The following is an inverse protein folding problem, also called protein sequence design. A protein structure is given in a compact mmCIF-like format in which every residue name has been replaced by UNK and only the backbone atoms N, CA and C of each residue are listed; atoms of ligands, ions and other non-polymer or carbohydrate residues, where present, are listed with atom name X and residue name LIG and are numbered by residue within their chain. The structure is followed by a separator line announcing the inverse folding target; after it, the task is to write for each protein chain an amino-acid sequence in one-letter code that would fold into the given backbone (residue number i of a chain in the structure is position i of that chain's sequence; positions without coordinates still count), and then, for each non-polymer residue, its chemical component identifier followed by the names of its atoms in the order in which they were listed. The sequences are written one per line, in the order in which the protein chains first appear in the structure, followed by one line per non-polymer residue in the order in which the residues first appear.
data_IF_855918646795
#
_entry.id   IF_855918646795
#
_cell.length_a   1.000
_cell.length_b   1.000
_cell.length_c   1.000
_cell.angle_alpha   90.00
_cell.angle_beta   90.00
_cell.angle_gamma   90.00
#
_symmetry.space_group_name_H-M   'P 1'
#
loop_
_entity.id
_entity.type
_entity.pdbx_description
1 polymer ?
#
# COMPACT_ATOMS: atom_id res chain seq x y z
N UNK A 1 -21.24 48.81 -4.22
CA UNK A 1 -21.43 47.14 -3.92
C UNK A 1 -19.99 46.45 -4.21
N UNK A 2 -19.09 46.88 -3.86
CA UNK A 2 -17.66 46.22 -3.67
C UNK A 2 -17.88 44.27 -3.84
N UNK A 3 -17.15 44.01 -5.01
CA UNK A 3 -16.64 42.38 -5.07
C UNK A 3 -15.65 42.07 -4.16
N UNK A 4 -16.05 41.84 -3.49
CA UNK A 4 -15.05 41.02 -2.14
C UNK A 4 -14.11 40.11 -3.08
N UNK A 5 -13.25 40.32 -3.96
CA UNK A 5 -12.46 39.57 -4.67
C UNK A 5 -11.18 38.87 -3.23
N UNK A 6 -11.11 37.94 -2.95
CA UNK A 6 -9.84 37.05 -2.06
C UNK A 6 -8.89 37.33 -2.80
N UNK A 7 -8.36 37.86 -2.45
CA UNK A 7 -6.82 38.37 -2.50
C UNK A 7 -5.89 37.27 -1.85
N UNK A 8 -6.02 36.21 -0.64
CA UNK A 8 -5.08 35.82 -0.48
C UNK A 8 -4.93 34.22 -0.60
N UNK A 9 -5.44 33.85 -1.80
CA UNK A 9 -5.54 32.22 -2.09
C UNK A 9 -3.61 32.03 -2.61
N UNK A 10 -3.69 30.45 -2.79
CA UNK A 10 -2.29 30.04 -3.14
C UNK A 10 -2.21 30.44 -4.78
N UNK A 11 -1.48 30.72 -5.19
CA UNK A 11 -1.55 31.12 -6.70
C UNK A 11 -0.87 29.77 -7.49
N UNK A 12 -2.23 29.46 -8.33
CA UNK A 12 -2.32 28.28 -8.98
C UNK A 12 -1.11 28.13 -9.36
N UNK A 13 -0.48 26.86 -9.18
CA UNK A 13 0.81 26.22 -9.95
C UNK A 13 2.28 27.02 -9.24
N UNK A 14 1.73 27.52 -7.96
CA UNK A 14 3.26 27.55 -6.91
C UNK A 14 3.21 25.92 -6.32
N UNK A 15 4.81 25.28 -6.42
CA UNK A 15 4.92 24.03 -6.33
C UNK A 15 4.62 24.12 -5.02
N UNK A 16 3.91 22.81 -4.06
CA UNK A 16 4.19 22.57 -2.51
C UNK A 16 5.48 22.32 -2.35
N UNK A 17 5.59 23.19 -1.62
CA UNK A 17 6.74 23.00 -0.73
C UNK A 17 7.09 22.06 -0.18
N UNK A 18 8.29 21.48 -0.27
CA UNK A 18 8.68 19.96 -0.01
C UNK A 18 8.31 19.82 1.85
N UNK A 19 8.02 18.81 2.04
CA UNK A 19 7.49 18.83 3.59
C UNK A 19 8.62 17.80 3.87
N UNK A 20 9.86 17.79 4.74
CA UNK A 20 10.76 17.56 5.13
C UNK A 20 10.70 16.41 5.38
N UNK A 21 9.28 16.05 6.41
CA UNK A 21 9.19 14.89 6.79
C UNK A 21 8.72 14.03 5.98
N UNK A 22 7.62 14.65 5.41
CA UNK A 22 7.42 12.95 4.32
C UNK A 22 8.91 12.67 3.43
N UNK A 23 9.67 13.62 2.95
CA UNK A 23 10.63 12.88 2.07
C UNK A 23 11.37 12.02 3.36
N UNK A 24 11.93 12.79 4.61
CA UNK A 24 12.46 11.56 5.55
C UNK A 24 11.39 9.65 5.34
N UNK A 25 10.43 9.86 5.94
CA UNK A 25 9.77 8.73 5.82
C UNK A 25 9.80 8.54 4.11
N UNK A 26 9.69 8.76 3.58
CA UNK A 26 9.50 8.12 2.10
C UNK A 26 11.26 7.59 1.69
N UNK A 27 11.90 8.13 2.27
CA UNK A 27 13.56 7.78 1.94
C UNK A 27 13.91 6.29 3.01
N UNK A 28 13.26 7.02 4.53
CA UNK A 28 13.22 5.25 5.29
C UNK A 28 12.44 4.29 4.70
N UNK A 29 11.04 4.66 4.48
CA UNK A 29 10.34 3.32 3.59
C UNK A 29 11.29 2.77 2.15
N UNK A 30 11.76 3.49 1.36
CA UNK A 30 12.61 2.64 0.34
C UNK A 30 14.14 2.25 0.88
N UNK A 31 14.14 2.61 1.51
CA UNK A 31 15.27 1.66 2.17
C UNK A 31 15.14 0.14 2.90
N UNK A 32 13.92 0.23 3.56
CA UNK A 32 13.57 -0.86 4.07
C UNK A 32 13.10 -1.78 3.32
N UNK A 33 12.90 -1.81 1.94
CA UNK A 33 12.74 -2.41 0.70
C UNK A 33 13.82 -2.43 -0.31
N UNK A 34 14.71 -1.50 -0.11
CA UNK A 34 16.28 -1.89 -1.13
C UNK A 34 17.16 -2.78 -0.50
N UNK A 35 17.70 -3.74 -1.56
CA UNK A 35 18.65 -4.70 -0.87
C UNK A 35 19.91 -3.98 -0.35
N UNK A 36 20.43 -4.95 0.76
CA UNK A 36 21.98 -4.03 1.85
C UNK A 36 22.54 -5.11 2.03
N UNK A 37 23.29 -4.62 2.40
CA UNK A 37 24.54 -5.80 3.43
C UNK A 37 23.56 -6.21 4.55
N UNK A 38 23.63 -7.45 4.90
CA UNK A 38 23.09 -7.62 6.36
C UNK A 38 23.57 -7.60 7.29
N UNK A 39 23.93 -6.50 8.12
CA UNK A 39 24.88 -6.50 9.64
C UNK A 39 24.26 -6.31 10.59
N UNK A 40 24.60 -6.63 11.22
CA UNK A 40 24.43 -6.03 13.06
C UNK A 40 24.17 -4.57 13.06
N UNK A 41 23.37 -3.81 13.28
CA UNK A 41 23.35 -2.32 13.88
C UNK A 41 24.29 -2.04 14.64
N UNK A 42 24.38 -2.74 15.83
CA UNK A 42 24.87 -2.83 17.11
C UNK A 42 26.49 -2.85 17.14
N UNK A 43 27.08 -4.52 16.42
CA UNK A 43 28.22 -5.10 16.70
C UNK A 43 28.78 -5.07 15.05
N UNK A 44 27.97 -4.22 14.36
CA UNK A 44 28.61 -4.72 12.94
C UNK A 44 28.95 -6.14 11.92
N UNK A 45 28.19 -7.11 12.85
CA UNK A 45 28.62 -8.63 12.72
C UNK A 45 27.52 -9.06 11.74
N UNK A 46 27.74 -10.42 12.17
CA UNK A 46 25.97 -10.79 11.22
C UNK A 46 25.19 -10.63 11.73
N UNK A 47 23.94 -10.24 10.41
CA UNK A 47 22.70 -9.95 11.42
C UNK A 47 21.86 -11.24 11.59
N UNK A 48 21.73 -11.47 12.74
CA UNK A 48 20.88 -12.79 13.75
C UNK A 48 19.71 -12.73 13.52
N UNK A 49 18.69 -13.48 12.97
CA UNK A 49 17.12 -13.91 13.02
C UNK A 49 16.71 -14.69 14.25
N UNK A 50 15.61 -14.52 15.49
CA UNK A 50 15.12 -15.24 16.18
C UNK A 50 14.30 -15.96 14.90
N UNK A 51 14.21 -17.58 15.21
CA UNK A 51 13.48 -18.05 14.46
C UNK A 51 12.86 -19.20 16.43
N UNK A 52 11.53 -19.13 16.15
CA UNK A 52 10.69 -20.03 17.23
C UNK A 52 10.49 -21.37 16.27
N UNK A 53 10.83 -22.08 17.56
CA UNK A 53 10.33 -23.67 17.39
C UNK A 53 9.97 -24.55 18.36
N UNK A 54 9.25 -25.24 18.76
CA UNK A 54 8.64 -25.80 19.14
C UNK A 54 9.42 -27.17 19.49
N UNK A 55 10.01 -27.76 20.81
CA UNK A 55 10.60 -28.87 20.76
C UNK A 55 10.25 -29.51 22.23
N UNK A 56 10.23 -31.17 22.13
CA UNK A 56 9.62 -31.90 23.17
C UNK A 56 11.14 -32.59 24.05
N UNK A 57 11.16 -32.04 25.29
CA UNK A 57 12.15 -32.96 26.14
C UNK A 57 11.68 -34.48 25.88
N UNK A 58 12.18 -35.45 26.78
CA UNK A 58 12.44 -36.61 26.72
C UNK A 58 10.86 -37.19 27.67
N UNK A 59 10.58 -36.09 28.24
CA UNK A 59 9.24 -36.66 28.84
C UNK A 59 7.96 -36.17 28.54
N UNK A 60 8.03 -36.14 27.55
CA UNK A 60 6.54 -35.34 26.34
C UNK A 60 6.11 -33.83 26.44
N UNK A 61 7.14 -33.09 27.73
CA UNK A 61 6.53 -31.48 27.40
C UNK A 61 6.87 -30.73 26.07
N UNK A 62 6.08 -30.10 25.84
CA UNK A 62 6.80 -29.19 24.94
C UNK A 62 6.89 -27.54 25.50
N UNK A 63 7.89 -27.37 24.82
CA UNK A 63 8.57 -25.97 25.03
C UNK A 63 9.10 -25.12 23.68
N UNK A 64 8.98 -23.76 23.93
CA UNK A 64 8.94 -22.49 22.85
C UNK A 64 10.90 -22.38 22.81
N UNK A 65 11.51 -22.88 21.62
CA UNK A 65 12.96 -22.47 21.98
C UNK A 65 13.03 -21.28 20.48
N UNK A 66 13.77 -20.08 20.81
CA UNK A 66 14.28 -19.51 20.38
C UNK A 66 15.60 -19.66 19.73
N UNK A 67 15.88 -20.00 18.88
CA UNK A 67 17.11 -19.87 17.99
C UNK A 67 17.32 -18.56 17.38
N UNK A 68 18.80 -18.43 17.75
CA UNK A 68 19.61 -17.07 16.65
C UNK A 68 19.99 -18.07 15.64
N UNK A 69 19.60 -17.70 14.02
CA UNK A 69 20.23 -18.19 12.81
C UNK A 69 20.95 -16.48 12.45
N UNK A 70 22.42 -16.84 12.12
CA UNK A 70 23.16 -15.77 10.86
C UNK A 70 22.63 -15.47 9.78
N UNK A 71 22.32 -14.64 9.46
CA UNK A 71 21.88 -14.44 8.12
C UNK A 71 22.83 -14.63 7.00
N UNK A 72 23.77 -16.00 6.71
CA UNK A 72 25.14 -15.65 5.63
C UNK A 72 24.58 -16.71 4.61
N UNK A 73 25.10 -16.60 3.24
CA UNK A 73 25.24 -17.23 2.08
C UNK A 73 25.93 -18.84 2.75
N UNK A 74 25.97 -19.52 1.53
CA UNK A 74 26.59 -20.49 1.67
C UNK A 74 28.00 -20.70 1.56
N UNK A 75 29.11 -19.11 1.78
CA UNK A 75 30.21 -19.27 2.24
C UNK A 75 30.24 -18.73 3.65
N UNK A 76 29.03 -18.30 4.50
CA UNK A 76 29.63 -17.69 5.93
C UNK A 76 29.86 -16.18 5.70
N UNK A 77 29.20 -15.87 4.28
CA UNK A 77 29.46 -13.94 4.57
C UNK A 77 28.17 -13.87 4.65
N UNK A 78 27.64 -12.38 4.95
CA UNK A 78 26.59 -11.54 5.29
C UNK A 78 25.61 -11.61 4.21
N UNK A 79 24.05 -11.89 4.37
CA UNK A 79 23.77 -12.00 2.94
C UNK A 79 22.95 -10.74 2.80
N UNK A 80 23.18 -10.62 1.13
CA UNK A 80 22.93 -8.82 0.31
C UNK A 80 21.16 -9.53 -0.22
N UNK A 81 20.32 -9.00 1.25
CA UNK A 81 19.01 -8.84 0.75
C UNK A 81 18.07 -7.52 1.54
N UNK A 82 16.92 -7.05 1.71
CA UNK A 82 16.13 -6.21 1.82
C UNK A 82 15.98 -6.38 3.20
N UNK A 83 15.44 -5.36 4.39
CA UNK A 83 15.62 -5.50 5.43
C UNK A 83 13.84 -6.56 5.67
N UNK A 84 12.91 -5.69 4.53
CA UNK A 84 11.67 -6.35 4.60
C UNK A 84 11.75 -8.26 4.48
N UNK A 85 12.62 -8.57 3.64
CA UNK A 85 13.01 -10.22 3.14
C UNK A 85 13.14 -10.67 4.79
N UNK A 86 14.55 -9.78 4.78
CA UNK A 86 14.83 -10.96 6.57
C UNK A 86 13.79 -10.39 7.72
N UNK A 87 13.14 -9.33 7.43
CA UNK A 87 12.06 -9.39 9.28
C UNK A 87 10.81 -10.50 8.61
N UNK A 88 10.13 -10.86 6.88
CA UNK A 88 9.72 -11.61 6.61
C UNK A 88 10.11 -13.09 7.05
N UNK A 89 11.22 -13.57 7.12
CA UNK A 89 12.30 -14.69 7.34
C UNK A 89 11.60 -15.02 8.77
N UNK A 90 12.17 -13.93 9.29
CA UNK A 90 12.11 -13.95 11.03
C UNK A 90 10.61 -14.19 11.85
N UNK A 91 9.97 -13.89 11.05
CA UNK A 91 8.20 -14.03 11.28
C UNK A 91 7.81 -15.35 11.52
N UNK A 92 7.01 -15.99 12.18
CA UNK A 92 6.43 -16.75 12.29
C UNK A 92 5.80 -17.39 11.35
N UNK A 93 5.20 -18.55 10.68
CA UNK A 93 4.37 -18.65 9.78
C UNK A 93 3.07 -18.47 9.29
N UNK A 94 2.31 -18.44 10.68
CA UNK A 94 0.61 -17.70 10.91
C UNK A 94 1.23 -16.45 10.52
N UNK A 95 2.18 -15.40 11.40
CA UNK A 95 2.50 -14.02 11.44
C UNK A 95 2.67 -13.30 9.72
N UNK A 96 3.68 -14.45 9.14
CA UNK A 96 3.64 -13.70 7.59
C UNK A 96 2.51 -14.23 6.88
N UNK A 97 1.83 -15.02 7.00
CA UNK A 97 0.48 -15.15 5.62
C UNK A 97 -0.29 -13.85 6.22
N UNK A 98 -0.31 -13.69 7.62
CA UNK A 98 -1.30 -12.09 7.90
C UNK A 98 -0.71 -11.01 7.01
N UNK A 99 0.82 -10.91 7.42
CA UNK A 99 1.29 -9.73 7.20
C UNK A 99 1.31 -9.23 5.26
N UNK A 100 1.15 -11.07 4.62
CA UNK A 100 1.57 -10.87 3.05
C UNK A 100 -0.25 -10.67 2.72
N UNK A 101 -1.30 -11.13 3.71
CA UNK A 101 -3.18 -11.05 3.23
C UNK A 101 -3.05 -9.26 3.27
N UNK A 102 -2.49 -8.78 4.49
CA UNK A 102 -2.11 -7.07 4.50
C UNK A 102 -2.03 -6.41 2.93
N UNK A 103 -0.34 -7.17 2.91
CA UNK A 103 0.16 -6.25 1.75
C UNK A 103 -0.45 -6.30 0.30
N UNK A 104 -1.32 -7.64 0.22
CA UNK A 104 -2.34 -7.95 -0.75
C UNK A 104 -3.34 -6.53 -1.03
N UNK A 105 -3.33 -6.11 0.24
CA UNK A 105 -4.68 -5.04 -0.26
C UNK A 105 -4.64 -3.95 -0.61
N UNK A 106 -2.64 -3.46 -1.07
CA UNK A 106 -2.48 -2.03 -0.99
C UNK A 106 -2.40 -2.52 -2.59
N UNK A 107 -2.00 -3.14 -3.12
CA UNK A 107 -1.43 -3.52 -4.37
C UNK A 107 -2.32 -4.45 -5.29
N UNK A 108 -3.76 -5.31 -4.95
CA UNK A 108 -4.30 -5.83 -5.45
C UNK A 108 -5.58 -5.24 -5.79
N UNK A 109 -6.06 -4.53 -7.03
CA UNK A 109 -7.48 -4.06 -6.62
C UNK A 109 -8.50 -5.35 -6.18
N UNK A 110 -9.24 -4.62 -5.14
CA UNK A 110 -10.58 -5.35 -4.77
C UNK A 110 -11.12 -5.28 -6.45
N UNK A 111 -11.77 -5.90 -6.62
CA UNK A 111 -13.01 -6.40 -7.24
C UNK A 111 -14.40 -5.65 -6.70
N UNK A 112 -14.68 -4.09 -6.41
CA UNK A 112 -16.10 -4.00 -5.54
C UNK A 112 -16.50 -4.55 -6.59
N UNK A 113 -17.75 -5.38 -6.84
CA UNK A 113 -18.71 -5.48 -7.57
C UNK A 113 -19.41 -3.66 -7.49
N UNK A 114 -19.35 -3.53 -8.77
CA UNK A 114 -20.10 -2.15 -8.98
C UNK A 114 -21.69 -2.89 -8.64
N UNK A 115 -22.46 -2.59 -7.56
CA UNK A 115 -23.90 -2.71 -7.61
C UNK A 115 -24.38 -1.85 -8.61
N UNK A 116 -24.68 -2.56 -9.47
CA UNK A 116 -25.44 -1.79 -11.06
C UNK A 116 -27.16 -1.54 -10.13
N UNK A 117 -27.20 -0.62 -10.11
CA UNK A 117 -28.64 0.02 -8.96
C UNK A 117 -29.32 -0.53 -10.29
N UNK A 118 -29.93 -1.35 -10.43
CA UNK A 118 -31.30 -2.14 -11.59
C UNK A 118 -32.43 -1.24 -11.74
N UNK A 119 -32.69 -0.39 -10.70
CA UNK A 119 -33.76 0.85 -10.65
C UNK A 119 -33.81 2.04 -11.47
N UNK A 120 -32.67 1.90 -12.39
CA UNK A 120 -33.05 2.57 -13.63
C UNK A 120 -34.00 2.00 -14.52
N UNK A 121 -35.36 2.62 -14.18
CA UNK A 121 -36.59 2.57 -15.08
C UNK A 121 -36.22 3.96 -15.98
N UNK A 122 -35.12 4.03 -16.10
CA UNK A 122 -35.04 5.09 -17.34
C UNK A 122 -34.69 5.00 -18.62
N UNK A 123 -35.60 5.15 -19.26
CA UNK A 123 -35.37 4.78 -20.93
C UNK A 123 -34.19 5.63 -21.60
N UNK A 124 -32.99 4.80 -22.10
CA UNK A 124 -31.98 5.10 -22.93
C UNK A 124 -32.19 6.55 -23.25
N UNK A 125 -32.25 7.53 -22.93
CA UNK A 125 -31.73 9.18 -23.43
C UNK A 125 -30.91 9.29 -24.23
N UNK A 126 -30.40 9.14 -25.02
CA UNK A 126 -29.29 9.79 -25.58
C UNK A 126 -29.34 11.63 -25.35
N UNK A 127 -27.77 11.47 -25.35
CA UNK A 127 -27.31 12.93 -25.71
C UNK A 127 -28.17 13.40 -26.86
N UNK A 128 -28.80 12.79 -27.70
CA UNK A 128 -29.52 13.31 -29.01
C UNK A 128 -31.20 13.59 -28.98
N UNK A 129 -31.83 12.67 -28.18
CA UNK A 129 -32.98 12.98 -27.42
C UNK A 129 -33.31 13.90 -26.81
N UNK A 130 -32.52 14.38 -25.66
CA UNK A 130 -32.19 15.69 -24.63
C UNK A 130 -31.93 16.69 -25.23
N UNK A 131 -30.90 16.97 -26.35
CA UNK A 131 -30.76 17.82 -27.62
C UNK A 131 -31.85 18.10 -28.04
N UNK A 132 -32.66 17.58 -28.97
CA UNK A 132 -33.90 17.38 -29.43
C UNK A 132 -35.37 18.21 -28.69
N UNK A 133 -35.08 17.80 -27.59
CA UNK A 133 -36.47 18.51 -26.71
C UNK A 133 -35.83 19.84 -26.22
N UNK A 134 -34.45 19.70 -26.16
CA UNK A 134 -34.01 21.66 -25.60
C UNK A 134 -34.08 22.17 -26.71
N UNK A 135 -34.25 21.86 -28.09
CA UNK A 135 -34.12 22.48 -29.02
C UNK A 135 -35.07 22.97 -29.81
N UNK A 136 -36.70 22.56 -28.96
CA UNK A 136 -37.69 22.86 -29.49
C UNK A 136 -38.57 22.81 -30.85
N UNK A 137 -39.22 21.81 -31.28
CA UNK A 137 -40.31 21.67 -31.89
C UNK A 137 -41.42 22.85 -31.36
N UNK A 138 -41.10 23.77 -31.64
CA UNK A 138 -41.87 25.01 -32.08
C UNK A 138 -42.28 25.81 -33.28
N UNK A 139 -42.82 24.37 -33.85
CA UNK A 139 -43.54 24.30 -35.54
C UNK A 139 -44.69 24.47 -34.83
N UNK A 140 -45.53 25.45 -33.81
CA UNK A 140 -46.63 25.46 -33.90
C UNK A 140 -46.88 26.72 -34.40
N UNK A 141 -46.88 26.97 -35.78
CA UNK A 141 -47.80 28.25 -36.34
C UNK A 141 -48.86 27.66 -37.28
N UNK A 142 -50.11 27.48 -36.50
CA UNK A 142 -50.97 27.30 -37.40
C UNK A 142 -51.13 28.14 -38.71
N UNK A 143 -51.84 27.55 -39.87
CA UNK A 143 -52.83 27.84 -40.74
C UNK A 143 -52.43 26.99 -42.33
#
# INVERSE_FOLDING_TARGET
MAKGKKTGGRQKGTPNKENPLKGYLRAHSLAYFEPRVQTDPVTGGLREIQRQRLTQDAEGNVYKVIDLIPLTDSKGNPVTMSDFEADMIALNPNERVNAELRLLEFHTPKMKAVEVDMDVRGSVTTIEDRLRELCGETDEDDD
#
